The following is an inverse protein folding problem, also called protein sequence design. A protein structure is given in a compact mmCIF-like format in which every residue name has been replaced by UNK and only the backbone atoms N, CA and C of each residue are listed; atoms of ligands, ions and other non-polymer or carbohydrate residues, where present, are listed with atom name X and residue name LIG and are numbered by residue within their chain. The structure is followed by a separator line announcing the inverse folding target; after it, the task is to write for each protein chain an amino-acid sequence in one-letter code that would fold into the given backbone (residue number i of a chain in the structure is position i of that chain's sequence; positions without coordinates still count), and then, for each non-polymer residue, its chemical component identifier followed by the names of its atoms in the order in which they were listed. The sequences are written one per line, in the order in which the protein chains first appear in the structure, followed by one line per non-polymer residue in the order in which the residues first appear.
data_IF_563979795760
#
_entry.id   IF_563979795760
#
_cell.length_a   1.000
_cell.length_b   1.000
_cell.length_c   1.000
_cell.angle_alpha   90.00
_cell.angle_beta   90.00
_cell.angle_gamma   90.00
#
_symmetry.space_group_name_H-M   'P 1'
#
loop_
_entity.id
_entity.type
_entity.pdbx_description
1 polymer ?
#
# COMPACT_ATOMS: atom_id res chain seq x y z
N UNK A 1 -48.17 -16.01 -15.13
CA UNK A 1 -47.19 -15.84 -13.64
C UNK A 1 -47.89 -15.47 -12.40
N UNK A 2 -48.26 -16.33 -11.36
CA UNK A 2 -49.31 -15.85 -10.72
C UNK A 2 -48.72 -14.75 -9.77
N UNK A 3 -49.79 -13.80 -9.10
CA UNK A 3 -48.97 -12.70 -8.31
C UNK A 3 -48.74 -12.98 -7.15
N UNK A 4 -49.30 -14.09 -6.26
CA UNK A 4 -48.80 -15.33 -5.12
C UNK A 4 -47.26 -15.13 -5.44
N UNK A 5 -46.57 -15.84 -6.18
CA UNK A 5 -45.33 -16.49 -6.47
C UNK A 5 -44.41 -15.49 -6.05
N UNK A 6 -44.95 -14.01 -6.63
CA UNK A 6 -44.02 -12.85 -7.19
C UNK A 6 -44.03 -11.90 -5.73
N UNK A 7 -45.08 -12.15 -4.92
CA UNK A 7 -45.43 -11.65 -3.20
C UNK A 7 -44.53 -12.58 -2.55
N UNK A 8 -44.81 -13.57 -2.44
CA UNK A 8 -43.51 -14.54 -1.96
C UNK A 8 -42.47 -14.58 -1.96
N UNK A 9 -41.81 -14.40 -3.48
CA UNK A 9 -40.82 -13.97 -3.72
C UNK A 9 -40.19 -13.12 -3.45
N UNK A 10 -40.51 -11.98 -3.30
CA UNK A 10 -40.34 -10.67 -2.74
C UNK A 10 -40.56 -10.50 -0.81
N UNK A 11 -41.36 -11.23 -0.39
CA UNK A 11 -41.33 -11.37 0.82
C UNK A 11 -39.81 -12.36 1.31
N UNK A 12 -39.50 -13.47 0.63
CA UNK A 12 -38.58 -14.54 0.94
C UNK A 12 -37.34 -13.19 0.81
N UNK A 13 -36.83 -12.60 -0.07
CA UNK A 13 -35.94 -11.43 0.07
C UNK A 13 -35.92 -10.39 0.83
N UNK A 14 -37.07 -9.74 0.90
CA UNK A 14 -36.80 -9.11 1.53
C UNK A 14 -36.63 -9.36 3.44
N UNK A 15 -37.14 -10.69 3.56
CA UNK A 15 -36.45 -11.42 5.06
C UNK A 15 -35.47 -12.01 5.04
N UNK A 16 -34.83 -12.29 3.95
CA UNK A 16 -33.38 -12.50 3.81
C UNK A 16 -31.95 -11.13 3.40
N UNK A 17 -32.84 -10.11 3.10
CA UNK A 17 -32.28 -8.55 3.29
C UNK A 17 -32.25 -8.38 5.09
N UNK A 18 -32.82 -8.83 5.66
CA UNK A 18 -33.49 -8.72 6.98
C UNK A 18 -32.79 -8.89 8.06
N UNK A 19 -31.27 -9.57 7.77
CA UNK A 19 -30.48 -10.40 8.58
C UNK A 19 -29.69 -9.17 9.30
N UNK A 20 -30.33 -9.82 10.67
CA UNK A 20 -29.86 -8.69 11.81
C UNK A 20 -28.41 -8.47 11.74
N UNK A 21 -28.26 -7.08 12.32
CA UNK A 21 -26.74 -6.47 11.96
C UNK A 21 -26.25 -7.36 13.14
N UNK A 22 -25.28 -7.81 12.90
CA UNK A 22 -24.07 -8.82 13.17
C UNK A 22 -23.27 -8.25 14.55
N UNK A 23 -23.63 -7.18 14.08
CA UNK A 23 -23.09 -6.14 15.55
C UNK A 23 -23.67 -5.92 17.34
N UNK A 24 -25.00 -6.53 16.70
CA UNK A 24 -25.94 -6.78 18.06
C UNK A 24 -25.94 -7.73 18.73
N UNK A 25 -25.13 -9.40 18.21
CA UNK A 25 -24.49 -10.32 19.06
C UNK A 25 -23.85 -9.83 19.81
N UNK A 26 -22.09 -8.80 19.73
CA UNK A 26 -21.14 -8.50 20.34
C UNK A 26 -21.40 -7.86 21.62
N UNK A 27 -22.91 -7.04 22.10
CA UNK A 27 -22.64 -6.56 23.21
C UNK A 27 -22.76 -7.24 24.63
N UNK A 28 -23.15 -8.43 24.45
CA UNK A 28 -23.49 -9.52 25.52
C UNK A 28 -23.07 -10.53 25.95
N UNK A 29 -21.59 -11.45 25.57
CA UNK A 29 -21.00 -12.89 25.36
C UNK A 29 -19.69 -12.35 26.11
N UNK A 30 -18.91 -12.92 26.53
CA UNK A 30 -17.40 -12.86 27.20
C UNK A 30 -17.33 -13.75 26.49
N UNK A 31 -17.74 -15.12 26.05
CA UNK A 31 -16.97 -16.37 25.34
C UNK A 31 -18.44 -16.78 24.35
N UNK A 32 -18.11 -16.09 22.86
CA UNK A 32 -18.86 -17.12 22.20
C UNK A 32 -18.50 -18.70 22.19
N UNK A 33 -19.67 -19.43 21.62
CA UNK A 33 -19.56 -20.77 22.11
C UNK A 33 -18.69 -21.18 20.77
N UNK A 34 -17.63 -21.40 20.66
CA UNK A 34 -16.38 -22.15 19.52
C UNK A 34 -16.95 -23.20 18.63
N UNK A 35 -17.85 -23.13 17.80
CA UNK A 35 -18.54 -24.64 16.75
C UNK A 35 -17.10 -24.51 15.95
N UNK A 36 -15.95 -25.66 16.95
CA UNK A 36 -15.27 -26.33 15.51
C UNK A 36 -16.39 -27.49 14.70
N UNK A 37 -16.16 -27.35 13.21
CA UNK A 37 -17.15 -28.25 12.67
C UNK A 37 -16.29 -29.51 12.43
N UNK A 38 -17.12 -30.42 13.18
CA UNK A 38 -16.83 -31.92 13.22
C UNK A 38 -16.50 -32.68 11.83
N UNK A 39 -16.24 -32.48 10.78
CA UNK A 39 -15.51 -32.87 9.24
C UNK A 39 -15.13 -32.05 8.74
N UNK A 40 -14.57 -32.08 7.03
CA UNK A 40 -14.71 -31.39 6.49
C UNK A 40 -15.54 -30.70 5.58
N UNK A 41 -17.03 -31.47 5.33
CA UNK A 41 -17.86 -31.29 4.45
C UNK A 41 -18.68 -29.78 5.48
N UNK A 42 -18.60 -30.06 6.35
CA UNK A 42 -19.30 -28.98 7.63
C UNK A 42 -18.25 -27.86 7.61
N UNK A 43 -17.24 -27.88 7.16
CA UNK A 43 -16.30 -26.60 7.30
C UNK A 43 -16.74 -25.00 6.53
N UNK A 44 -16.25 -23.77 7.01
CA UNK A 44 -16.67 -22.90 6.17
C UNK A 44 -15.63 -22.31 5.37
N UNK A 45 -14.42 -23.17 4.84
CA UNK A 45 -13.47 -22.96 4.20
C UNK A 45 -12.94 -24.17 3.70
N UNK A 46 -12.87 -24.25 2.51
CA UNK A 46 -11.82 -25.25 1.87
C UNK A 46 -10.55 -25.95 0.71
N UNK A 47 -9.80 -25.58 0.85
CA UNK A 47 -8.01 -25.57 0.34
C UNK A 47 -8.63 -26.02 -1.26
N UNK A 48 -8.88 -25.09 -2.35
CA UNK A 48 -9.45 -25.54 -3.30
C UNK A 48 -7.65 -25.95 -4.72
N UNK A 49 -6.43 -25.35 -4.15
CA UNK A 49 -5.08 -24.91 -5.02
C UNK A 49 -3.83 -24.79 -3.88
N UNK A 50 -2.81 -25.90 -4.09
CA UNK A 50 -1.55 -25.07 -3.94
C UNK A 50 -0.24 -25.07 -4.77
N UNK A 51 -0.13 -23.64 -4.70
CA UNK A 51 0.88 -24.33 -5.76
C UNK A 51 2.31 -23.43 -5.09
N UNK A 52 3.60 -24.47 -5.64
CA UNK A 52 4.54 -24.29 -4.82
C UNK A 52 5.06 -23.26 -5.24
N UNK A 53 6.49 -22.26 -4.83
CA UNK A 53 7.37 -21.23 -4.85
C UNK A 53 8.21 -21.65 -6.51
N UNK A 54 8.40 -20.73 -7.14
CA UNK A 54 8.89 -21.19 -8.33
C UNK A 54 10.39 -21.88 -7.97
N UNK A 55 10.84 -22.74 -9.06
CA UNK A 55 12.23 -23.12 -8.98
C UNK A 55 13.64 -22.11 -8.92
N UNK A 56 13.27 -21.19 -9.28
CA UNK A 56 14.11 -19.92 -9.78
C UNK A 56 14.52 -19.05 -8.36
N UNK A 57 13.10 -18.63 -8.17
CA UNK A 57 13.37 -17.98 -6.69
C UNK A 57 13.61 -19.21 -5.12
N UNK A 58 13.65 -20.55 -5.20
CA UNK A 58 13.91 -21.37 -4.31
C UNK A 58 15.52 -21.47 -4.74
N UNK A 59 16.38 -21.06 -5.73
CA UNK A 59 17.82 -20.95 -5.98
C UNK A 59 18.29 -19.98 -5.76
N UNK A 60 17.59 -18.98 -5.87
CA UNK A 60 17.67 -16.75 -5.16
C UNK A 60 17.85 -16.95 -3.71
N UNK A 61 16.69 -17.74 -3.19
CA UNK A 61 17.06 -17.75 -1.76
C UNK A 61 18.04 -17.67 -0.71
N UNK A 62 18.84 -18.72 -0.84
CA UNK A 62 20.47 -18.90 -0.55
C UNK A 62 21.03 -18.20 -0.63
N UNK A 63 21.13 -16.90 -1.95
CA UNK A 63 21.99 -15.58 -1.62
C UNK A 63 21.44 -14.47 -1.41
N UNK A 64 20.10 -15.20 -0.83
CA UNK A 64 20.09 -13.46 0.51
C UNK A 64 21.11 -13.55 1.73
N UNK A 65 21.57 -12.29 1.71
CA UNK A 65 22.66 -11.70 2.31
C UNK A 65 22.06 -11.40 3.99
N UNK A 66 20.85 -10.01 3.74
CA UNK A 66 20.24 -9.88 5.00
C UNK A 66 18.60 -9.72 4.96
N UNK A 67 18.16 -9.85 4.21
CA UNK A 67 16.69 -10.04 4.58
C UNK A 67 15.80 -10.10 3.13
N UNK A 68 14.59 -11.10 3.34
CA UNK A 68 13.87 -11.48 2.22
C UNK A 68 12.47 -11.19 2.65
N UNK A 69 11.66 -10.67 2.33
CA UNK A 69 10.37 -10.65 2.03
C UNK A 69 9.43 -11.16 1.04
N UNK A 70 7.77 -11.61 1.27
CA UNK A 70 6.70 -12.04 0.61
C UNK A 70 5.55 -11.46 0.88
N UNK A 71 4.89 -11.33 -0.07
CA UNK A 71 3.46 -11.05 0.37
C UNK A 71 2.63 -10.91 -1.11
N UNK A 72 1.61 -10.42 -0.86
CA UNK A 72 0.48 -10.03 -2.15
C UNK A 72 0.00 -9.23 -2.15
N UNK A 73 -0.06 -8.71 -3.77
CA UNK A 73 -0.43 -7.27 -4.21
C UNK A 73 -2.15 -7.83 -4.94
N UNK A 74 -3.12 -7.67 -3.72
CA UNK A 74 -4.63 -7.94 -4.27
C UNK A 74 -5.54 -7.71 -5.26
N UNK A 75 -5.37 -6.54 -5.62
CA UNK A 75 -5.24 -5.22 -6.83
C UNK A 75 -4.73 -5.48 -8.19
N UNK A 76 -3.41 -5.86 -7.77
CA UNK A 76 -2.38 -6.32 -9.45
C UNK A 76 -2.44 -7.66 -9.09
N UNK A 77 -2.91 -8.88 -8.35
CA UNK A 77 -3.25 -10.45 -8.67
C UNK A 77 -2.14 -11.10 -8.58
N UNK A 78 -1.10 -10.27 -8.11
CA UNK A 78 0.54 -10.48 -8.38
C UNK A 78 1.24 -10.76 -6.52
N UNK A 79 1.84 -11.74 -6.39
CA UNK A 79 2.99 -12.17 -5.42
C UNK A 79 4.18 -11.30 -5.72
N UNK A 80 4.68 -10.35 -4.61
CA UNK A 80 5.81 -10.38 -4.40
C UNK A 80 6.95 -10.83 -4.02
N UNK A 81 8.21 -11.08 -3.92
CA UNK A 81 9.09 -11.60 -3.25
C UNK A 81 10.66 -10.52 -3.47
N UNK A 82 11.01 -9.98 -2.19
CA UNK A 82 11.97 -9.63 -2.11
C UNK A 82 13.23 -10.35 -1.94
N UNK A 83 14.45 -10.08 -1.84
CA UNK A 83 15.96 -10.85 -1.66
C UNK A 83 16.68 -9.32 -1.54
N UNK A 84 16.97 -8.73 -0.51
CA UNK A 84 17.69 -7.50 -0.77
C UNK A 84 17.25 -6.58 -0.94
N UNK A 85 18.09 -5.88 -1.81
CA UNK A 85 17.61 -4.79 -3.32
C UNK A 85 16.90 -5.20 -4.42
N UNK A 86 16.62 -6.81 -4.62
CA UNK A 86 15.80 -7.33 -6.05
C UNK A 86 14.69 -7.37 -5.17
N UNK A 87 13.81 -6.89 -6.13
CA UNK A 87 11.76 -7.13 -5.95
C UNK A 87 11.84 -7.93 -7.34
N UNK A 88 11.07 -9.43 -7.19
CA UNK A 88 10.43 -9.98 -7.99
C UNK A 88 8.89 -10.00 -7.58
N UNK A 89 7.99 -9.82 -8.96
CA UNK A 89 7.02 -10.19 -8.98
C UNK A 89 6.61 -11.16 -9.95
N UNK A 90 5.34 -11.91 -9.53
CA UNK A 90 4.81 -13.18 -10.22
C UNK A 90 3.39 -13.43 -10.15
N UNK A 91 2.58 -13.80 -10.89
CA UNK A 91 1.47 -14.05 -10.92
C UNK A 91 1.26 -15.43 -10.23
N UNK A 92 0.08 -15.39 -9.32
CA UNK A 92 -0.09 -16.89 -8.74
C UNK A 92 -0.68 -18.10 -10.02
N UNK A 93 0.23 -18.78 -9.76
CA UNK A 93 0.72 -20.05 -10.36
C UNK A 93 1.22 -19.75 -12.14
N UNK A 94 2.00 -18.67 -12.05
CA UNK A 94 3.03 -18.58 -13.28
C UNK A 94 4.30 -18.88 -12.75
N UNK A 95 4.98 -19.31 -13.77
CA UNK A 95 6.40 -19.23 -13.71
C UNK A 95 7.17 -17.87 -14.16
N UNK A 96 6.61 -17.65 -15.24
CA UNK A 96 6.90 -15.94 -15.51
C UNK A 96 7.41 -15.09 -13.95
N UNK A 97 8.42 -14.48 -14.06
CA UNK A 97 8.68 -13.22 -13.10
C UNK A 97 8.92 -11.83 -13.86
N UNK A 98 8.61 -10.63 -13.00
CA UNK A 98 9.23 -9.79 -13.63
C UNK A 98 9.73 -9.05 -12.18
N UNK A 99 11.49 -8.61 -12.56
CA UNK A 99 12.16 -8.15 -11.86
C UNK A 99 12.49 -7.09 -11.61
N UNK A 100 13.11 -6.63 -10.56
CA UNK A 100 13.28 -4.71 -10.73
C UNK A 100 14.92 -5.03 -9.58
N UNK A 101 15.73 -4.48 -10.03
CA UNK A 101 17.20 -4.34 -9.75
C UNK A 101 17.90 -2.81 -9.70
N UNK A 102 16.83 -2.11 -9.63
CA UNK A 102 16.68 -0.59 -9.76
C UNK A 102 17.24 0.11 -8.03
N UNK A 103 17.16 -0.71 -6.73
CA UNK A 103 17.34 -0.26 -5.86
C UNK A 103 19.09 -0.33 -5.29
N UNK A 104 19.50 0.71 -4.44
CA UNK A 104 21.18 0.22 -3.71
C UNK A 104 20.57 -0.27 -2.70
N UNK A 105 20.04 0.09 -2.33
CA UNK A 105 19.45 -0.74 -0.64
C UNK A 105 18.78 -1.45 -0.28
N UNK A 106 18.07 -2.34 0.56
CA UNK A 106 17.46 -3.44 1.15
C UNK A 106 16.00 -2.64 0.98
N UNK A 107 15.31 -3.89 0.72
CA UNK A 107 13.37 -3.32 0.70
C UNK A 107 13.20 -3.60 1.79
N UNK A 108 12.24 -2.77 2.41
CA UNK A 108 12.02 -3.21 3.88
C UNK A 108 10.90 -3.24 3.65
N UNK A 109 9.49 -2.52 2.60
CA UNK A 109 8.39 -2.75 2.31
C UNK A 109 8.07 -2.59 0.80
N UNK A 110 7.10 -3.18 0.73
CA UNK A 110 6.43 -3.21 -0.74
C UNK A 110 4.49 -3.22 -0.65
N UNK A 111 4.18 -2.04 -1.26
CA UNK A 111 2.66 -2.07 -0.70
C UNK A 111 2.33 -1.47 -2.53
N UNK A 112 0.94 -1.55 -2.92
CA UNK A 112 0.34 -1.79 -4.07
C UNK A 112 -0.24 -0.17 -3.49
N UNK A 113 -0.68 0.83 -4.58
CA UNK A 113 -1.39 1.73 -4.09
C UNK A 113 -1.76 2.63 -5.69
N UNK A 114 -3.25 2.99 -5.77
CA UNK A 114 -3.44 3.94 -7.04
C UNK A 114 -2.72 5.05 -7.17
N UNK A 115 -2.96 5.00 -8.80
CA UNK A 115 -2.17 6.42 -8.69
C UNK A 115 -2.95 7.67 -8.53
N UNK A 116 -1.78 8.84 -7.91
CA UNK A 116 -2.39 10.02 -7.79
C UNK A 116 -3.13 10.75 -9.17
N UNK A 117 -4.44 11.20 -9.00
CA UNK A 117 -5.01 11.58 -10.29
C UNK A 117 -3.99 12.75 -10.99
N UNK A 118 -3.81 12.57 -12.52
CA UNK A 118 -3.47 13.57 -13.31
C UNK A 118 -1.58 13.41 -14.02
N UNK A 119 -1.24 12.29 -12.28
CA UNK A 119 0.48 11.88 -12.68
C UNK A 119 0.75 11.46 -13.46
N UNK A 120 0.17 10.01 -13.83
CA UNK A 120 1.06 8.91 -15.29
C UNK A 120 0.06 9.08 -16.58
N UNK A 121 0.44 8.34 -17.07
CA UNK A 121 -0.29 8.32 -18.63
C UNK A 121 -1.13 7.27 -18.74
N UNK A 122 -2.11 7.21 -18.88
CA UNK A 122 -2.89 5.95 -18.28
C UNK A 122 -2.65 4.49 -18.85
N UNK A 123 -1.77 4.16 -19.41
CA UNK A 123 -0.88 3.30 -19.93
C UNK A 123 -0.13 2.24 -18.08
N UNK A 124 -0.17 3.36 -16.95
CA UNK A 124 -0.05 3.03 -15.76
C UNK A 124 -1.12 2.82 -15.05
N UNK A 125 -1.76 1.43 -14.52
CA UNK A 125 -2.41 0.35 -13.83
C UNK A 125 -2.34 1.08 -12.15
N UNK A 126 -1.24 1.16 -11.88
CA UNK A 126 -1.10 1.11 -10.13
C UNK A 126 0.45 1.68 -10.30
N UNK A 127 0.73 1.92 -8.87
CA UNK A 127 1.95 2.29 -8.34
C UNK A 127 2.22 1.05 -7.32
N UNK A 128 3.90 1.20 -7.15
CA UNK A 128 4.02 0.29 -5.98
C UNK A 128 4.88 1.17 -5.61
N UNK A 129 4.64 1.57 -4.07
CA UNK A 129 5.13 1.67 -3.04
C UNK A 129 6.10 1.10 -2.57
N UNK A 130 7.59 1.36 -2.78
CA UNK A 130 8.54 0.58 -2.24
C UNK A 130 9.93 1.64 -1.28
N UNK A 131 10.01 1.52 -0.14
CA UNK A 131 10.78 1.38 1.00
C UNK A 131 11.90 0.85 1.25
N UNK A 132 13.16 1.58 1.55
CA UNK A 132 14.52 0.89 1.84
C UNK A 132 14.59 2.14 3.21
N UNK A 133 15.64 1.86 3.42
CA UNK A 133 15.87 2.36 5.25
C UNK A 133 15.88 4.07 5.03
N UNK A 134 16.73 4.20 3.86
CA UNK A 134 16.94 5.64 3.53
C UNK A 134 16.16 6.72 2.79
N UNK A 135 15.12 5.56 1.76
CA UNK A 135 14.42 6.44 0.73
C UNK A 135 12.82 5.58 0.23
N UNK A 136 11.78 6.46 -0.32
CA UNK A 136 10.64 5.68 -0.44
C UNK A 136 10.57 6.15 -2.05
N UNK A 137 10.56 4.94 -2.42
CA UNK A 137 10.51 5.12 -4.26
C UNK A 137 9.19 4.61 -4.37
N UNK A 138 8.62 5.39 -5.45
CA UNK A 138 7.50 5.03 -6.11
C UNK A 138 7.71 4.11 -7.43
N UNK A 139 6.96 3.38 -7.56
CA UNK A 139 7.26 2.61 -9.07
C UNK A 139 6.21 2.02 -9.49
N UNK A 140 5.98 2.53 -11.39
CA UNK A 140 4.68 2.48 -12.00
C UNK A 140 4.61 1.27 -12.62
N UNK A 141 3.60 0.50 -12.75
CA UNK A 141 2.87 -0.55 -13.38
C UNK A 141 2.86 -0.34 -14.47
N UNK A 142 3.07 -0.87 -15.20
CA UNK A 142 2.10 -0.51 -16.94
C UNK A 142 1.21 -1.74 -17.03
N UNK A 143 -0.24 -1.91 -17.88
CA UNK A 143 -0.78 -3.12 -17.97
C UNK A 143 -0.27 -2.99 -20.08
N UNK A 144 -0.16 -4.34 -20.17
CA UNK A 144 -0.03 -5.30 -21.41
C UNK A 144 1.35 -4.56 -22.03
N UNK A 145 2.29 -5.48 -21.83
CA UNK A 145 2.81 -5.97 -20.79
C UNK A 145 3.16 -5.58 -19.66
N UNK A 146 2.69 -6.36 -18.43
CA UNK A 146 2.86 -5.92 -17.15
C UNK A 146 4.47 -5.55 -16.30
N UNK A 147 4.87 -4.44 -16.49
CA UNK A 147 6.71 -4.13 -16.06
C UNK A 147 6.27 -3.09 -15.01
N UNK A 148 7.46 -2.97 -14.18
CA UNK A 148 8.14 -2.20 -13.69
C UNK A 148 8.56 -1.06 -14.47
N UNK A 149 7.89 0.33 -13.89
CA UNK A 149 9.04 1.39 -14.87
C UNK A 149 9.20 2.37 -13.09
N UNK A 150 10.79 2.62 -13.25
CA UNK A 150 11.23 3.29 -12.23
C UNK A 150 10.21 4.68 -12.26
N UNK A 151 9.73 5.28 -11.51
CA UNK A 151 9.61 6.69 -11.37
C UNK A 151 10.55 7.74 -11.04
N UNK A 152 10.58 8.88 -11.52
CA UNK A 152 11.82 10.14 -10.52
C UNK A 152 11.15 10.68 -9.47
N UNK A 153 10.33 9.75 -8.76
CA UNK A 153 9.47 10.19 -7.52
C UNK A 153 10.38 9.49 -6.38
N UNK A 154 11.30 9.88 -5.49
CA UNK A 154 12.25 9.11 -4.14
C UNK A 154 12.22 10.24 -3.30
N UNK A 155 11.86 9.91 -2.50
CA UNK A 155 11.52 10.93 -1.70
C UNK A 155 12.40 10.06 0.01
N UNK A 156 13.30 11.33 0.48
CA UNK A 156 14.24 10.88 1.77
C UNK A 156 13.74 9.97 3.14
N UNK A 157 14.13 9.60 3.89
CA UNK A 157 13.35 9.02 5.16
C UNK A 157 14.70 9.29 6.07
N UNK A 158 14.88 9.88 7.13
CA UNK A 158 15.55 10.14 8.17
C UNK A 158 15.44 9.11 9.02
N UNK A 159 13.99 8.41 9.09
CA UNK A 159 13.72 6.78 9.62
C UNK A 159 13.52 6.32 8.93
N UNK A 160 13.79 4.62 8.97
CA UNK A 160 13.40 3.44 8.33
C UNK A 160 11.86 3.80 8.60
N UNK A 161 10.95 3.47 7.61
CA UNK A 161 9.55 3.10 7.68
C UNK A 161 9.15 1.76 7.84
N UNK A 162 8.34 1.79 8.70
CA UNK A 162 7.98 0.30 9.53
C UNK A 162 6.60 -0.28 9.31
N UNK A 163 5.75 0.95 8.20
CA UNK A 163 4.42 0.16 7.94
C UNK A 163 4.18 1.38 6.65
N UNK A 164 3.32 0.83 5.82
CA UNK A 164 3.07 1.43 4.65
C UNK A 164 1.16 1.36 4.12
N UNK A 165 0.92 2.05 3.91
CA UNK A 165 -0.88 1.38 3.58
C UNK A 165 -1.18 2.91 2.67
N UNK A 166 -2.06 2.31 2.10
CA UNK A 166 -2.80 3.43 0.75
C UNK A 166 -4.43 3.15 0.74
N UNK A 167 -5.10 4.28 0.66
CA UNK A 167 -6.42 4.50 0.46
C UNK A 167 -6.74 4.50 -0.83
N UNK A 168 -7.97 3.36 -1.00
CA UNK A 168 -8.22 2.98 -2.70
C UNK A 168 -9.73 4.17 -2.72
N UNK A 169 -10.09 4.97 -2.02
CA UNK A 169 -10.94 5.79 -2.24
C UNK A 169 -10.23 7.27 -2.85
N UNK A 170 -9.58 7.93 -1.47
CA UNK A 170 -9.02 8.83 -1.70
C UNK A 170 -7.42 9.01 -2.61
N UNK A 171 -7.28 8.06 -3.10
CA UNK A 171 -5.55 7.73 -3.50
C UNK A 171 -4.40 8.45 -2.81
N UNK A 172 -4.54 8.49 -1.38
CA UNK A 172 -3.75 8.77 -0.46
C UNK A 172 -2.67 7.83 -0.28
N UNK A 173 -1.70 8.24 0.42
CA UNK A 173 -0.67 6.84 1.12
C UNK A 173 0.15 7.51 1.76
N UNK A 174 0.14 7.08 3.24
CA UNK A 174 0.21 6.89 4.86
C UNK A 174 1.76 5.18 4.83
N UNK A 175 2.39 6.42 5.80
CA UNK A 175 3.96 5.62 6.02
C UNK A 175 3.89 5.99 7.40
N UNK A 176 4.16 4.63 8.48
CA UNK A 176 4.41 4.52 9.35
C UNK A 176 6.07 4.80 9.73
N UNK A 177 6.85 4.92 10.65
CA UNK A 177 8.30 5.15 10.83
C UNK A 177 8.75 4.79 12.08
N UNK A 178 9.88 4.50 12.23
CA UNK A 178 10.65 3.96 13.64
C UNK A 178 10.57 4.75 14.92
N UNK A 179 10.43 6.77 14.65
CA UNK A 179 10.16 7.13 15.57
C UNK A 179 8.76 7.28 16.16
N UNK A 180 8.09 6.67 15.91
CA UNK A 180 6.66 7.16 16.00
C UNK A 180 6.01 8.01 15.07
N UNK A 181 6.16 8.36 13.71
CA UNK A 181 5.47 9.55 13.46
C UNK A 181 4.69 8.86 12.14
N UNK A 182 3.62 9.10 11.32
CA UNK A 182 2.97 9.37 10.44
C UNK A 182 3.11 9.85 9.51
N UNK A 183 3.48 10.04 8.39
CA UNK A 183 3.47 10.32 7.30
C UNK A 183 2.42 10.44 5.98
N UNK A 184 2.28 11.45 4.84
CA UNK A 184 1.63 11.48 3.85
C UNK A 184 2.28 11.40 2.76
N UNK A 185 2.77 10.56 1.81
CA UNK A 185 3.20 10.95 0.63
C UNK A 185 2.32 11.76 -0.19
N UNK A 186 2.55 12.65 -1.33
CA UNK A 186 2.20 13.71 -2.26
C UNK A 186 3.18 14.29 -3.38
N UNK A 187 2.73 13.15 -4.48
CA UNK A 187 3.21 13.63 -5.55
C UNK A 187 2.35 13.98 -6.13
N UNK A 188 2.55 14.93 -7.16
CA UNK A 188 2.04 15.77 -8.51
C UNK A 188 2.91 15.33 -10.18
N UNK A 189 2.54 15.14 -11.33
CA UNK A 189 2.48 15.84 -12.31
C UNK A 189 3.18 17.23 -12.88
N UNK A 190 4.19 18.29 -12.41
CA UNK A 190 4.48 19.21 -12.81
C UNK A 190 5.08 19.40 -14.44
N UNK A 191 3.92 18.60 -15.68
CA UNK A 191 4.07 19.73 -16.79
C UNK A 191 2.71 19.84 -16.96
N UNK A 192 1.94 20.44 -17.29
CA UNK A 192 1.37 21.13 -18.43
C UNK A 192 2.38 21.21 -19.40
N UNK A 193 2.56 20.65 -20.34
CA UNK A 193 2.88 20.92 -21.86
C UNK A 193 1.59 21.49 -22.24
N UNK A 194 1.34 22.50 -22.55
CA UNK A 194 0.42 23.89 -23.31
C UNK A 194 0.19 22.77 -24.31
N UNK A 195 -0.82 22.81 -25.55
CA UNK A 195 -1.28 21.93 -26.22
C UNK A 195 -0.75 23.01 -27.58
N UNK A 196 0.59 22.85 -28.05
CA UNK A 196 1.39 23.50 -29.07
C UNK A 196 2.55 23.92 -29.45
N UNK A 197 3.74 23.21 -28.49
CA UNK A 197 4.72 23.75 -28.03
C UNK A 197 5.76 22.37 -28.85
N UNK A 198 6.07 22.44 -30.01
CA UNK A 198 6.80 21.28 -30.84
C UNK A 198 8.24 21.34 -30.69
N UNK A 199 8.17 19.79 -30.44
CA UNK A 199 9.31 19.11 -30.59
C UNK A 199 10.42 19.55 -31.39
N UNK A 200 11.26 20.59 -31.29
CA UNK A 200 12.71 20.60 -31.78
C UNK A 200 14.14 21.63 -31.67
N UNK A 201 14.14 21.21 -29.99
CA UNK A 201 15.68 22.33 -29.79
C UNK A 201 16.08 22.21 -28.43
N UNK A 202 16.01 20.68 -27.89
CA UNK A 202 16.35 20.29 -26.84
C UNK A 202 18.37 20.14 -26.89
N UNK A 203 18.70 21.30 -26.06
CA UNK A 203 20.32 21.91 -26.06
C UNK A 203 20.65 22.52 -25.07
N UNK A 204 20.32 23.95 -25.40
CA UNK A 204 21.27 24.98 -24.89
C UNK A 204 20.80 25.88 -24.30
N UNK A 205 19.77 26.30 -24.24
CA UNK A 205 18.72 27.74 -23.90
C UNK A 205 18.26 27.44 -22.36
N UNK A 206 17.64 25.83 -22.15
CA UNK A 206 16.20 25.86 -21.33
C UNK A 206 16.79 25.88 -20.08
N UNK A 207 18.20 26.31 -19.63
CA UNK A 207 18.71 26.43 -17.97
C UNK A 207 18.94 27.45 -17.55
N UNK A 208 18.51 28.32 -18.19
CA UNK A 208 19.19 30.00 -17.99
C UNK A 208 17.83 30.42 -17.88
N UNK A 209 16.58 30.22 -18.64
CA UNK A 209 15.14 31.13 -18.37
C UNK A 209 14.54 30.27 -17.56
N UNK A 210 14.20 28.60 -17.31
CA UNK A 210 13.40 27.96 -16.59
C UNK A 210 13.67 27.48 -15.71
N UNK A 211 13.39 27.58 -14.15
CA UNK A 211 14.30 27.29 -12.97
C UNK A 211 14.37 25.57 -12.80
N UNK A 212 15.22 25.49 -11.72
CA UNK A 212 15.56 24.07 -11.63
C UNK A 212 13.98 23.27 -11.43
N UNK A 213 14.38 21.99 -12.03
CA UNK A 213 13.12 20.45 -12.24
C UNK A 213 13.38 19.84 -10.98
N UNK A 214 12.79 20.71 -10.00
CA UNK A 214 13.09 19.77 -9.00
C UNK A 214 11.29 19.12 -8.61
N UNK A 215 10.74 17.95 -8.93
CA UNK A 215 10.54 17.41 -9.24
C UNK A 215 9.01 17.28 -7.54
N UNK A 216 7.57 17.82 -7.85
CA UNK A 216 7.01 18.12 -6.48
C UNK A 216 6.13 16.63 -5.91
N UNK A 217 6.96 15.97 -5.57
CA UNK A 217 6.95 15.11 -4.12
C UNK A 217 7.28 15.74 -2.74
N UNK A 218 6.46 15.58 -2.07
CA UNK A 218 6.54 15.75 -0.30
C UNK A 218 6.19 15.09 0.21
N UNK A 219 6.65 14.77 1.20
CA UNK A 219 6.25 13.95 3.06
C UNK A 219 5.83 14.84 3.79
N UNK A 220 4.49 14.74 4.24
CA UNK A 220 3.40 15.59 5.22
C UNK A 220 3.46 15.12 6.45
N UNK A 221 4.11 15.46 7.71
CA UNK A 221 4.02 14.71 8.95
C UNK A 221 2.78 14.75 9.39
N UNK A 222 1.85 14.51 10.03
CA UNK A 222 0.36 14.24 10.92
C UNK A 222 0.52 14.19 11.82
N UNK A 223 1.68 13.41 12.43
CA UNK A 223 1.84 13.83 13.76
C UNK A 223 2.53 14.99 14.74
N UNK A 224 2.38 15.61 13.86
CA UNK A 224 2.93 17.52 14.43
C UNK A 224 1.10 18.08 14.54
N UNK A 225 1.05 17.95 15.88
CA UNK A 225 -0.01 19.78 16.04
C UNK A 225 0.97 20.66 15.54
N UNK A 226 0.66 21.80 14.93
CA UNK A 226 0.87 22.35 13.68
C UNK A 226 1.59 23.50 14.75
N UNK A 227 1.57 23.43 16.20
CA UNK A 227 2.11 25.03 16.89
C UNK A 227 2.95 24.93 17.80
N UNK A 228 3.55 23.70 17.56
CA UNK A 228 4.63 23.08 18.83
C UNK A 228 6.28 23.52 18.27
N UNK A 229 6.68 25.21 18.99
CA UNK A 229 8.04 25.11 18.80
C UNK A 229 9.07 23.62 18.96
N UNK A 230 10.40 23.87 18.36
CA UNK A 230 11.08 22.47 18.26
C UNK A 230 11.86 22.09 19.32
N UNK A 231 12.01 23.22 20.56
CA UNK A 231 13.12 23.20 21.44
C UNK A 231 11.80 22.45 22.61
N UNK A 232 10.24 22.65 22.24
CA UNK A 232 9.76 22.27 23.31
C UNK A 232 9.20 20.85 22.70
N UNK A 233 9.53 20.38 21.55
CA UNK A 233 9.49 18.93 21.09
C UNK A 233 10.13 18.15 21.52
N UNK A 234 11.85 18.89 21.88
CA UNK A 234 12.71 17.98 22.71
C UNK A 234 12.15 17.02 24.19
N UNK A 235 11.61 18.12 24.49
CA UNK A 235 11.32 17.97 26.19
C UNK A 235 9.88 17.03 26.04
N UNK A 236 8.86 16.94 24.93
CA UNK A 236 7.42 16.27 24.86
C UNK A 236 8.08 14.85 24.43
N UNK A 237 8.98 14.89 23.61
CA UNK A 237 9.28 13.20 22.68
C UNK A 237 9.72 12.59 23.97
N UNK A 238 10.36 13.49 24.96
CA UNK A 238 10.74 12.15 26.43
C UNK A 238 9.79 12.19 27.46
N UNK A 239 8.58 13.14 27.40
CA UNK A 239 7.63 12.81 27.83
C UNK A 239 6.00 11.85 27.35
N UNK A 240 6.61 12.34 25.80
CA UNK A 240 5.51 11.38 25.21
C UNK A 240 5.75 10.62 24.07
N UNK A 241 6.90 9.78 24.27
CA UNK A 241 8.03 9.31 23.90
C UNK A 241 7.24 7.78 22.94
N UNK A 242 6.67 8.02 22.23
CA UNK A 242 5.42 6.93 21.12
C UNK A 242 6.72 6.15 20.85
N UNK A 243 6.43 4.32 20.87
CA UNK A 243 7.67 3.65 20.29
C UNK A 243 7.50 3.43 18.57
N UNK A 244 8.04 2.76 18.01
CA UNK A 244 8.02 2.54 16.66
C UNK A 244 6.87 2.45 16.40
N UNK A 245 6.31 3.07 14.88
CA UNK A 245 4.43 2.62 14.47
C UNK A 245 4.79 1.00 14.32
N UNK A 246 3.77 0.30 14.48
CA UNK A 246 3.42 -1.12 14.20
C UNK A 246 3.36 -1.61 12.59
N UNK A 247 1.83 -0.43 12.96
CA UNK A 247 0.86 -0.97 11.33
C UNK A 247 0.00 0.44 11.31
N UNK A 248 0.19 0.41 10.01
CA UNK A 248 -1.13 1.66 9.61
C UNK A 248 -2.26 1.09 8.77
N UNK A 249 -3.85 1.29 9.59
CA UNK A 249 -4.46 0.66 8.80
C UNK A 249 -5.67 2.19 8.20
N UNK A 250 -6.51 1.68 6.97
CA UNK A 250 -7.50 2.58 6.36
C UNK A 250 -8.72 2.13 5.97
N UNK A 251 -9.40 2.91 6.53
CA UNK A 251 -10.87 2.50 6.82
C UNK A 251 -11.41 3.76 5.57
N UNK A 252 -11.67 3.05 4.35
CA UNK A 252 -12.05 3.67 3.38
C UNK A 252 -13.45 4.00 3.10
N UNK A 253 -14.47 3.45 4.22
CA UNK A 253 -16.33 3.87 4.18
C UNK A 253 -16.00 4.70 4.90
N UNK A 254 -15.51 5.07 6.17
CA UNK A 254 -15.21 5.96 7.69
C UNK A 254 -13.98 7.07 7.33
N UNK A 255 -13.58 7.21 6.08
CA UNK A 255 -12.49 7.82 6.19
C UNK A 255 -11.96 8.51 6.83
N UNK A 256 -11.32 6.97 7.74
CA UNK A 256 -10.39 6.95 8.64
C UNK A 256 -9.20 6.57 8.80
N UNK A 257 -8.13 6.36 9.40
CA UNK A 257 -6.97 5.89 9.51
C UNK A 257 -6.58 5.54 11.33
N UNK A 258 -6.31 4.31 10.97
CA UNK A 258 -6.00 3.58 12.56
C UNK A 258 -4.19 3.55 12.39
N UNK A 259 -3.62 3.95 13.37
CA UNK A 259 -2.41 3.81 13.41
C UNK A 259 -2.04 2.58 14.82
N UNK A 260 -1.78 1.91 15.09
CA UNK A 260 -0.66 0.89 15.95
C UNK A 260 0.17 1.22 16.16
N UNK A 261 0.87 1.80 17.48
CA UNK A 261 2.44 1.51 17.99
C UNK A 261 2.49 -0.06 19.12
N UNK A 262 4.23 0.19 18.82
CA UNK A 262 4.74 -1.28 18.95
C UNK A 262 4.44 -1.17 20.80
N UNK A 263 3.88 -0.45 21.59
CA UNK A 263 3.31 -0.67 22.80
C UNK A 263 1.67 -1.17 22.69
N UNK A 264 1.21 -1.53 22.07
CA UNK A 264 -0.30 -1.36 21.54
C UNK A 264 -1.19 -0.32 21.37
N UNK A 265 -0.77 0.68 22.02
CA UNK A 265 -1.28 1.83 21.57
C UNK A 265 -2.21 1.95 20.33
N UNK A 266 -3.63 2.25 19.88
CA UNK A 266 -4.40 2.58 19.06
C UNK A 266 -4.90 3.64 18.68
N UNK A 267 -4.44 4.58 17.79
CA UNK A 267 -5.19 5.86 17.37
C UNK A 267 -5.67 6.62 15.86
#
# INVERSE_FOLDING_TARGET
MDWQVLSSASDALTNACRTDESSDLSTQVLSTPTFLPPSAHTASYTTHSSSPISDFLASAYPQTEICSLTGHLPHLNLLYVTIDNKLYLFPPNSKDFISYTGLTQIITNVKSAKPQPNTFQDIVRETLIVTTPTEVHVLAVTSNPTTLVPTNIILPTPYPITAVTSSRTSNRIFLGDTSGDIYEVVYTSSSPSPPGLLTSAAGILGKVLMGDDRKKARKINHTSTSWVPEIVRSMKAKITGRGPVKDVKVDDERNLIWAIWKDGTVE
#
